data_IF_207548251873
#
_entry.id   IF_207548251873
#
_cell.length_a   1.000
_cell.length_b   1.000
_cell.length_c   1.000
_cell.angle_alpha   90.00
_cell.angle_beta   90.00
_cell.angle_gamma   90.00
#
_symmetry.space_group_name_H-M   'P 1'
#
loop_
_entity.id
_entity.type
_entity.pdbx_description
1 polymer ?
#
# COMPACT_ATOMS: atom_id res chain seq x y z
N UNK A 1 -11.60 -12.76 -18.78
CA UNK A 1 -9.88 -11.47 -19.35
C UNK A 1 -9.23 -11.25 -18.34
N UNK A 2 -8.13 -12.28 -17.87
CA UNK A 2 -7.18 -12.86 -18.25
C UNK A 2 -5.87 -11.78 -17.55
N UNK A 3 -4.98 -12.97 -17.05
CA UNK A 3 -3.53 -12.08 -16.55
C UNK A 3 -3.66 -12.24 -15.06
N UNK A 4 -3.88 -12.57 -14.02
CA UNK A 4 -2.98 -12.12 -13.04
C UNK A 4 -1.65 -12.52 -12.94
N UNK A 5 -1.06 -11.46 -13.16
CA UNK A 5 0.33 -11.36 -13.46
C UNK A 5 0.41 -11.34 -11.69
N UNK A 6 1.80 -11.71 -11.27
CA UNK A 6 2.16 -12.01 -10.08
C UNK A 6 2.92 -10.46 -9.84
N UNK A 7 2.17 -9.77 -9.22
CA UNK A 7 3.34 -8.38 -8.60
C UNK A 7 4.29 -8.78 -8.42
N UNK A 8 5.33 -8.04 -8.67
CA UNK A 8 6.83 -7.52 -8.48
C UNK A 8 7.00 -6.58 -8.42
N UNK A 9 7.74 -5.48 -6.95
CA UNK A 9 7.76 -4.63 -6.26
C UNK A 9 9.20 -4.35 -7.39
N UNK A 10 9.09 -2.52 -8.00
CA UNK A 10 10.47 -2.13 -8.42
C UNK A 10 11.38 -2.28 -7.59
N UNK A 11 12.37 -2.46 -8.18
CA UNK A 11 13.90 -3.07 -7.01
C UNK A 11 14.40 -1.81 -6.24
N UNK A 12 14.40 -0.76 -7.79
CA UNK A 12 14.63 0.29 -6.84
C UNK A 12 13.73 1.56 -5.95
N UNK A 13 12.56 0.79 -5.64
CA UNK A 13 11.53 1.54 -4.77
C UNK A 13 12.35 2.07 -3.49
N UNK A 14 13.81 1.61 -3.15
CA UNK A 14 13.75 2.13 -2.03
C UNK A 14 15.36 3.50 -2.06
N UNK A 15 15.49 3.59 -2.97
CA UNK A 15 16.00 4.45 -4.28
C UNK A 15 15.26 6.23 -4.33
N UNK A 16 14.20 6.13 -4.12
CA UNK A 16 12.92 7.19 -4.55
C UNK A 16 13.05 7.84 -3.84
N UNK A 17 12.50 7.43 -2.64
CA UNK A 17 12.36 8.67 -1.51
C UNK A 17 13.56 8.28 -0.65
N UNK A 18 13.16 9.71 0.20
CA UNK A 18 13.74 9.64 1.56
C UNK A 18 13.60 9.31 2.31
N UNK A 19 13.77 8.36 3.42
CA UNK A 19 13.70 8.29 4.60
C UNK A 19 13.95 9.12 6.08
N UNK A 20 13.05 9.46 6.84
CA UNK A 20 13.21 10.26 7.97
C UNK A 20 12.66 9.77 9.21
N UNK A 21 14.06 9.96 9.85
CA UNK A 21 13.88 9.09 11.27
C UNK A 21 12.47 9.40 12.58
N UNK A 22 10.89 8.88 12.50
CA UNK A 22 10.01 9.25 13.55
C UNK A 22 10.69 9.59 15.21
N UNK A 23 11.18 10.62 15.37
CA UNK A 23 11.82 11.37 16.52
C UNK A 23 13.01 10.39 16.76
N UNK A 24 12.78 10.20 18.39
CA UNK A 24 13.88 10.10 18.54
C UNK A 24 14.41 8.27 18.52
N UNK A 25 12.92 7.33 17.95
CA UNK A 25 12.47 6.03 17.96
C UNK A 25 14.03 5.21 16.83
N UNK A 26 13.58 3.83 16.86
CA UNK A 26 14.37 3.37 15.77
C UNK A 26 13.43 3.33 14.32
N UNK A 27 12.53 3.73 14.16
CA UNK A 27 11.60 4.02 12.94
C UNK A 27 12.07 4.76 11.96
N UNK A 28 12.63 4.56 10.98
CA UNK A 28 12.11 5.09 10.08
C UNK A 28 11.10 5.25 8.70
N UNK A 29 10.30 6.25 8.21
CA UNK A 29 9.44 6.24 7.29
C UNK A 29 9.91 7.33 6.24
N UNK A 30 9.20 7.03 5.39
CA UNK A 30 8.86 7.41 4.09
C UNK A 30 8.89 8.90 4.16
N UNK A 31 8.89 10.52 3.67
CA UNK A 31 9.06 11.14 3.23
C UNK A 31 7.63 11.60 2.73
N UNK A 32 7.15 10.85 2.61
CA UNK A 32 5.96 11.17 2.27
C UNK A 32 5.07 9.46 2.29
N UNK A 33 4.01 9.16 2.97
CA UNK A 33 2.71 8.19 3.46
C UNK A 33 1.36 8.78 3.00
N UNK A 34 1.45 7.69 2.19
CA UNK A 34 -0.31 7.11 1.81
C UNK A 34 -1.69 7.12 2.59
N UNK A 35 -2.31 7.88 2.95
CA UNK A 35 -3.60 7.94 3.59
C UNK A 35 -4.93 7.42 3.50
N UNK A 36 -5.85 6.51 3.79
CA UNK A 36 -6.41 5.39 2.85
C UNK A 36 -7.54 5.87 3.64
N UNK A 37 -7.84 7.37 3.62
CA UNK A 37 -9.16 8.00 4.03
C UNK A 37 -10.38 7.53 3.19
N UNK A 38 -10.11 9.04 2.28
CA UNK A 38 -10.79 8.80 0.80
C UNK A 38 -10.36 8.02 0.14
N UNK A 39 -11.56 7.54 -0.70
CA UNK A 39 -11.64 6.47 -2.48
C UNK A 39 -11.23 5.26 -2.18
N UNK A 40 -10.76 4.53 -0.96
CA UNK A 40 -10.69 3.10 -0.41
C UNK A 40 -11.93 2.46 0.10
N UNK A 41 -12.65 3.37 0.11
CA UNK A 41 -14.36 2.58 0.35
C UNK A 41 -14.59 1.47 -0.88
N UNK A 42 -15.81 1.27 -0.72
CA UNK A 42 -16.44 -0.08 -0.92
C UNK A 42 -17.35 0.79 -2.13
N UNK A 43 -17.24 1.99 -2.71
CA UNK A 43 -17.95 2.75 -3.75
C UNK A 43 -16.80 3.43 -4.34
N UNK A 44 -15.48 2.65 -4.62
CA UNK A 44 -14.49 3.06 -5.69
C UNK A 44 -14.06 1.64 -6.23
N UNK A 45 -13.76 1.58 -7.37
CA UNK A 45 -13.14 0.37 -7.75
C UNK A 45 -11.86 -0.16 -7.49
N UNK A 46 -12.19 -1.03 -7.17
CA UNK A 46 -11.37 -2.15 -6.05
C UNK A 46 -9.42 -2.07 -7.12
N UNK A 47 -9.65 -2.86 -8.71
CA UNK A 47 -8.91 -2.29 -9.43
C UNK A 47 -7.50 -1.10 -9.31
N UNK A 48 -8.60 -0.07 -9.23
CA UNK A 48 -8.04 1.61 -9.04
C UNK A 48 -7.29 1.57 -7.83
N UNK A 49 -7.64 1.20 -7.02
CA UNK A 49 -7.59 1.15 -5.24
C UNK A 49 -6.30 0.49 -5.41
N UNK A 50 -5.88 -0.96 -5.98
CA UNK A 50 -5.41 -1.43 -5.86
C UNK A 50 -3.44 -0.87 -5.87
N UNK A 51 -3.98 -0.63 -7.78
CA UNK A 51 -3.04 0.02 -8.06
C UNK A 51 -2.28 1.22 -7.82
N UNK A 52 -3.36 2.13 -7.06
CA UNK A 52 -2.57 3.37 -6.10
C UNK A 52 -1.70 2.42 -5.29
N UNK A 53 -2.08 1.62 -4.60
CA UNK A 53 -1.95 0.90 -3.43
C UNK A 53 0.21 0.31 -3.75
N UNK A 54 -0.10 -0.54 -4.98
CA UNK A 54 0.93 -1.00 -5.66
C UNK A 54 2.22 0.04 -6.37
N UNK A 55 1.63 0.64 -7.25
CA UNK A 55 2.50 2.63 -7.06
C UNK A 55 2.89 2.77 -6.27
N UNK A 56 2.04 2.97 -4.96
CA UNK A 56 3.12 4.21 -4.06
C UNK A 56 4.05 2.70 -3.69
N UNK A 57 3.53 2.35 -3.23
CA UNK A 57 4.86 0.77 -2.80
C UNK A 57 6.04 0.77 -3.87
N UNK A 58 5.97 0.99 -5.33
CA UNK A 58 6.74 1.12 -5.96
C UNK A 58 7.60 2.40 -6.19
N UNK A 59 7.11 3.26 -5.43
CA UNK A 59 7.82 4.92 -5.74
C UNK A 59 8.83 4.64 -4.19
N UNK A 60 8.25 3.79 -3.41
CA UNK A 60 9.61 3.76 -1.79
C UNK A 60 8.35 4.20 -0.98
N UNK A 61 6.71 4.29 -1.30
CA UNK A 61 5.97 4.76 0.10
C UNK A 61 5.72 3.37 1.21
N UNK A 62 6.50 3.20 2.15
CA UNK A 62 6.36 2.24 3.15
C UNK A 62 5.34 2.39 4.25
N UNK A 63 4.84 3.57 4.41
CA UNK A 63 3.81 3.81 5.54
C UNK A 63 2.42 4.54 4.90
N UNK A 64 1.22 3.04 4.99
CA UNK A 64 0.26 3.51 4.81
C UNK A 64 -0.38 3.91 5.96
N UNK A 65 -1.52 4.91 6.17
CA UNK A 65 -2.28 5.34 7.43
C UNK A 65 -3.99 4.95 6.69
N UNK A 66 -4.31 4.43 8.34
CA UNK A 66 -5.58 3.81 7.94
C UNK A 66 -6.42 3.83 9.45
N UNK A 67 -7.64 4.06 9.17
CA UNK A 67 -8.29 4.08 10.60
C UNK A 67 -9.63 3.30 10.47
N UNK A 68 -10.64 2.84 11.58
CA UNK A 68 -11.84 2.06 11.83
C UNK A 68 -12.78 2.75 11.10
N UNK A 69 -12.88 4.55 10.85
CA UNK A 69 -13.66 5.25 10.40
C UNK A 69 -13.25 5.27 8.92
N UNK A 70 -12.69 4.98 8.18
CA UNK A 70 -12.26 5.39 6.69
C UNK A 70 -12.89 4.29 5.87
N UNK A 71 -13.62 4.67 4.79
CA UNK A 71 -14.82 4.13 3.74
C UNK A 71 -15.63 5.63 3.45
N UNK A 72 -16.78 5.38 2.46
CA UNK A 72 -17.93 4.36 3.14
C UNK A 72 -17.63 2.89 2.96
N UNK A 73 -18.10 1.80 3.43
CA UNK A 73 -18.55 1.94 4.73
C UNK A 73 -17.53 2.15 5.82
N UNK A 74 -17.74 2.35 6.82
CA UNK A 74 -16.65 2.48 8.18
C UNK A 74 -15.97 1.17 7.83
N UNK A 75 -14.72 1.21 8.07
CA UNK A 75 -13.79 -0.31 8.03
C UNK A 75 -13.73 -0.68 6.74
N UNK A 76 -14.33 0.32 5.26
CA UNK A 76 -14.23 -0.23 4.16
C UNK A 76 -12.76 0.05 3.59
N UNK A 77 -11.90 0.82 4.11
CA UNK A 77 -10.68 1.08 3.89
C UNK A 77 -9.36 0.09 4.33
N UNK A 78 -10.04 -0.80 5.70
CA UNK A 78 -9.25 -1.81 6.12
C UNK A 78 -9.62 -3.00 5.27
N UNK A 79 -10.77 -3.02 4.73
CA UNK A 79 -10.85 -4.53 4.20
C UNK A 79 -10.57 -4.63 2.67
N UNK A 80 -10.50 -3.41 2.12
CA UNK A 80 -9.75 -3.44 0.62
C UNK A 80 -8.15 -3.57 1.20
N UNK A 81 -7.82 -2.43 1.83
CA UNK A 81 -6.17 -2.72 2.03
C UNK A 81 -5.88 -4.16 2.10
N UNK A 82 -6.50 -4.80 3.21
CA UNK A 82 -6.36 -6.24 3.35
C UNK A 82 -6.62 -7.34 2.28
N UNK A 83 -7.45 -7.19 1.21
CA UNK A 83 -7.65 -7.84 0.41
C UNK A 83 -6.31 -7.33 -0.97
N UNK A 84 -6.19 -6.60 -0.66
CA UNK A 84 -4.56 -6.02 -1.58
C UNK A 84 -3.57 -6.24 -0.95
N UNK A 85 -3.41 -6.36 0.29
CA UNK A 85 -2.00 -7.48 0.79
C UNK A 85 -2.27 -9.01 0.50
N UNK A 86 -3.60 -9.59 0.89
CA UNK A 86 -3.92 -10.89 0.68
C UNK A 86 -3.25 -11.47 -0.97
N UNK A 87 -3.78 -10.16 -1.75
CA UNK A 87 -3.36 -10.68 -3.16
C UNK A 87 -2.01 -10.69 -3.37
N UNK A 88 -0.84 -9.94 -2.78
CA UNK A 88 0.16 -9.62 -3.24
C UNK A 88 1.36 -10.63 -2.35
N UNK A 89 0.93 -11.23 -1.27
CA UNK A 89 1.12 -12.00 -0.08
C UNK A 89 1.83 -13.39 -1.00
N UNK A 90 1.54 -13.62 -1.85
CA UNK A 90 1.52 -15.04 -2.20
C UNK A 90 2.67 -14.93 -3.67
N UNK A 91 3.28 -13.47 -3.60
CA UNK A 91 4.07 -13.03 -4.67
C UNK A 91 5.30 -12.55 -4.23
N UNK A 92 5.91 -12.23 -2.87
CA UNK A 92 6.83 -12.21 -2.30
C UNK A 92 7.91 -13.40 -2.23
N UNK A 93 8.92 -13.52 -3.57
CA UNK A 93 9.40 -14.29 -3.04
C UNK A 93 10.77 -13.89 -2.83
N UNK A 94 11.52 -14.26 -1.32
CA UNK A 94 12.60 -14.04 -0.94
C UNK A 94 13.77 -14.21 -1.42
N UNK A 95 15.04 -13.41 -1.81
CA UNK A 95 15.92 -14.32 -2.66
C UNK A 95 16.13 -14.73 -1.68
N UNK A 96 17.02 -15.98 -2.22
CA UNK A 96 17.47 -17.38 -1.61
C UNK A 96 19.25 -16.77 -1.75
#
# INVERSE_FOLDING_TARGET
MTYESTYRAAEERYERLEYRRAGDSGLDLPALSLGLWQKFGTDYPFGTQREIVLHAFDLGITHFDNANRYGPPHRGAEKVFGQVLRAVRRCVQLPG
#
